data_IF_792355545299
#
_entry.id   IF_792355545299
#
_cell.length_a   1.000
_cell.length_b   1.000
_cell.length_c   1.000
_cell.angle_alpha   90.00
_cell.angle_beta   90.00
_cell.angle_gamma   90.00
#
_symmetry.space_group_name_H-M   'P 1'
#
loop_
_entity.id
_entity.type
_entity.pdbx_description
1 polymer ?
#
# COMPACT_ATOMS: atom_id res chain seq x y z
N UNK A 1 -28.44 -13.54 -21.76
CA UNK A 1 -27.30 -14.22 -21.42
C UNK A 1 -27.38 -13.81 -19.92
N UNK A 2 -26.45 -14.15 -18.82
CA UNK A 2 -26.17 -13.82 -17.68
C UNK A 2 -24.90 -12.85 -17.87
N UNK A 3 -24.78 -11.62 -16.78
CA UNK A 3 -23.80 -10.81 -17.05
C UNK A 3 -22.15 -11.43 -16.51
N UNK A 4 -21.29 -11.19 -17.74
CA UNK A 4 -19.90 -12.06 -17.54
C UNK A 4 -19.45 -12.08 -16.08
N UNK A 5 -19.30 -13.08 -15.27
CA UNK A 5 -18.79 -13.40 -14.29
C UNK A 5 -16.87 -12.48 -14.26
N UNK A 6 -17.19 -11.46 -13.70
CA UNK A 6 -15.61 -10.78 -13.25
C UNK A 6 -14.60 -11.77 -12.37
N UNK A 7 -13.44 -12.20 -12.94
CA UNK A 7 -13.26 -13.49 -12.65
C UNK A 7 -11.87 -13.01 -12.00
N UNK A 8 -12.12 -13.19 -9.89
CA UNK A 8 -10.95 -11.98 -9.93
C UNK A 8 -9.57 -12.79 -9.94
N UNK A 9 -8.53 -12.53 -10.59
CA UNK A 9 -7.18 -13.14 -10.94
C UNK A 9 -6.63 -12.89 -9.57
N UNK A 10 -5.72 -14.42 -9.25
CA UNK A 10 -5.19 -14.50 -8.01
C UNK A 10 -4.32 -12.99 -7.55
N UNK A 11 -4.42 -12.96 -6.35
CA UNK A 11 -4.05 -11.59 -5.41
C UNK A 11 -2.96 -11.81 -4.67
N UNK A 12 -1.71 -11.48 -4.87
CA UNK A 12 -0.49 -11.16 -4.35
C UNK A 12 -0.16 -10.26 -3.41
N UNK A 13 -0.12 -11.02 -2.16
CA UNK A 13 -0.21 -9.58 -0.79
C UNK A 13 1.32 -10.29 -0.29
N UNK A 14 1.94 -9.08 0.31
CA UNK A 14 3.56 -8.64 0.86
C UNK A 14 3.20 -8.10 1.71
N UNK A 15 3.77 -8.16 2.83
CA UNK A 15 4.05 -7.40 3.94
C UNK A 15 5.52 -6.92 3.80
N UNK A 16 6.12 -5.72 4.24
CA UNK A 16 7.03 -5.11 4.44
C UNK A 16 7.28 -4.46 5.40
N UNK A 17 8.64 -4.03 6.21
CA UNK A 17 9.25 -3.60 7.48
C UNK A 17 10.39 -3.80 7.74
N UNK A 18 11.02 -2.16 8.21
CA UNK A 18 11.96 -2.20 8.26
C UNK A 18 12.53 -2.11 10.02
N UNK A 19 13.24 -3.03 10.79
CA UNK A 19 13.49 -2.78 11.74
C UNK A 19 14.77 -2.76 12.51
N UNK A 20 14.80 -1.54 13.42
CA UNK A 20 15.82 -0.88 13.66
C UNK A 20 16.72 -1.02 15.08
N UNK A 21 17.48 -1.84 15.31
CA UNK A 21 17.72 -2.57 16.42
C UNK A 21 19.05 -1.53 17.44
N UNK A 22 18.90 -0.57 18.26
CA UNK A 22 19.74 -0.30 18.59
C UNK A 22 20.99 -0.90 19.39
N UNK A 23 22.47 -0.28 20.20
CA UNK A 23 23.13 -1.20 20.71
C UNK A 23 22.77 -1.57 22.38
N UNK A 24 21.76 -0.93 22.63
CA UNK A 24 20.86 -1.10 23.96
C UNK A 24 19.90 -2.27 23.71
N UNK A 25 20.05 -2.43 22.33
CA UNK A 25 18.15 -3.60 22.40
C UNK A 25 16.98 -3.20 22.13
N UNK A 26 17.15 -1.96 21.74
CA UNK A 26 15.49 -1.31 21.86
C UNK A 26 15.77 -1.56 20.03
N UNK A 27 14.16 -1.01 20.03
CA UNK A 27 13.54 -1.43 18.52
C UNK A 27 12.81 -0.14 18.44
N UNK A 28 13.45 0.55 17.43
CA UNK A 28 12.72 1.52 16.40
C UNK A 28 12.21 1.60 15.20
N UNK A 29 11.08 1.05 15.06
CA UNK A 29 10.53 1.09 13.81
C UNK A 29 10.35 2.04 13.36
N UNK A 30 10.86 2.54 11.80
CA UNK A 30 10.37 3.10 10.86
C UNK A 30 8.85 3.22 10.30
N UNK A 31 8.98 2.13 9.36
CA UNK A 31 7.56 2.06 8.78
C UNK A 31 7.26 0.36 8.57
N UNK A 32 6.10 0.20 8.82
CA UNK A 32 5.56 -0.77 8.36
C UNK A 32 4.57 -0.75 7.36
N UNK A 33 4.36 -1.78 5.92
CA UNK A 33 3.63 -1.56 4.74
C UNK A 33 2.93 -2.90 4.69
N UNK A 34 1.82 -3.04 4.38
CA UNK A 34 0.90 -4.21 3.33
C UNK A 34 0.50 -3.63 2.31
N UNK A 35 1.41 -4.16 1.39
CA UNK A 35 0.94 -4.35 -0.32
C UNK A 35 -0.10 -5.28 -0.88
N UNK A 36 -1.19 -5.32 -1.51
CA UNK A 36 -2.06 -6.31 -2.34
C UNK A 36 -1.97 -5.76 -3.81
N UNK A 37 -1.84 -7.03 -4.65
CA UNK A 37 -1.94 -6.47 -6.32
C UNK A 37 -2.73 -7.66 -6.50
N UNK A 38 -3.57 -7.27 -7.58
CA UNK A 38 -4.80 -7.95 -8.72
C UNK A 38 -4.08 -7.83 -10.04
N UNK A 39 -4.17 -8.56 -10.56
CA UNK A 39 -4.44 -8.18 -12.47
C UNK A 39 -6.04 -7.88 -12.49
N UNK A 40 -6.32 -6.81 -12.89
CA UNK A 40 -7.70 -6.34 -12.59
C UNK A 40 -8.60 -5.50 -13.84
N UNK A 41 -7.77 -5.49 -14.94
CA UNK A 41 -8.19 -4.94 -16.13
C UNK A 41 -7.41 -5.36 -17.82
N UNK A 42 -7.90 -6.07 -18.14
CA UNK A 42 -6.87 -6.89 -19.33
C UNK A 42 -5.83 -6.47 -19.76
N UNK A 43 -4.98 -6.85 -18.80
CA UNK A 43 -3.77 -7.13 -18.58
C UNK A 43 -3.47 -5.38 -17.59
N UNK A 44 -4.01 -4.74 -17.04
CA UNK A 44 -3.50 -3.86 -16.07
C UNK A 44 -3.69 -4.15 -14.53
N UNK A 45 -2.92 -3.73 -13.81
CA UNK A 45 -2.74 -4.37 -12.20
C UNK A 45 -3.43 -3.02 -11.55
N UNK A 46 -4.02 -3.64 -10.90
CA UNK A 46 -4.30 -3.01 -9.11
C UNK A 46 -3.49 -3.28 -8.06
N UNK A 47 -2.73 -2.16 -7.28
CA UNK A 47 -2.06 -1.78 -6.11
C UNK A 47 -2.48 -1.30 -5.03
N UNK A 48 -3.15 -1.95 -3.66
CA UNK A 48 -3.85 -0.94 -2.07
C UNK A 48 -2.69 -1.53 -1.48
N UNK A 49 -1.62 -0.28 -1.34
CA UNK A 49 -0.89 -0.21 0.12
C UNK A 49 -1.37 0.16 1.30
N UNK A 50 -1.33 0.18 2.41
CA UNK A 50 -1.72 0.34 3.73
C UNK A 50 -0.64 0.38 4.60
N UNK A 51 -0.46 1.42 4.91
CA UNK A 51 0.46 1.97 6.30
C UNK A 51 -0.58 2.18 7.48
N UNK A 52 -0.17 1.31 8.40
CA UNK A 52 -1.04 1.81 10.13
C UNK A 52 -0.35 2.35 10.64
N UNK A 53 -1.10 3.04 11.76
CA UNK A 53 -0.15 4.18 12.30
C UNK A 53 1.07 3.36 13.61
N UNK A 54 0.56 2.43 13.68
CA UNK A 54 1.13 1.53 14.34
C UNK A 54 3.17 1.51 14.22
N UNK A 55 3.47 1.68 15.54
CA UNK A 55 5.09 1.71 15.03
C UNK A 55 5.44 0.93 16.63
N UNK A 56 6.02 -0.37 16.40
CA UNK A 56 6.49 -1.16 17.18
C UNK A 56 7.70 -0.46 17.73
N UNK A 57 8.04 -0.40 19.40
CA UNK A 57 8.80 -0.43 19.80
C UNK A 57 9.08 -1.48 21.21
N UNK A 58 9.91 -1.54 21.49
CA UNK A 58 10.42 -2.94 22.32
C UNK A 58 11.86 -1.86 23.05
N UNK A 59 11.34 -2.36 24.33
CA UNK A 59 12.54 -1.47 25.50
C UNK A 59 13.20 -2.70 26.39
N UNK A 60 14.80 -2.33 26.37
CA UNK A 60 15.03 -3.77 26.81
C UNK A 60 14.95 -3.76 28.25
N UNK A 61 15.35 -2.58 28.46
CA UNK A 61 15.62 -2.08 30.40
C UNK A 61 14.11 -2.22 31.26
N UNK A 62 13.47 -1.93 30.39
CA UNK A 62 11.97 -1.62 31.07
C UNK A 62 10.91 -2.85 29.87
N UNK A 63 10.66 -3.67 29.87
CA UNK A 63 9.72 -4.00 29.32
C UNK A 63 7.96 -3.89 29.35
N UNK A 64 7.60 -2.61 30.38
CA UNK A 64 6.36 -2.89 30.40
C UNK A 64 6.18 -1.06 29.44
N UNK A 65 7.23 -0.51 29.65
CA UNK A 65 7.71 0.76 28.19
C UNK A 65 7.34 0.30 26.91
N UNK A 66 7.17 -1.14 26.65
CA UNK A 66 6.99 -1.77 25.14
C UNK A 66 6.03 -1.57 24.59
N UNK A 67 5.99 -1.07 23.69
CA UNK A 67 4.31 -1.46 23.14
C UNK A 67 3.95 -2.12 22.47
N UNK A 68 4.48 -3.58 22.40
CA UNK A 68 4.50 -5.07 21.84
C UNK A 68 3.32 -6.04 23.44
N UNK A 69 3.47 -5.87 23.97
CA UNK A 69 2.86 -6.55 24.84
C UNK A 69 1.24 -6.54 25.36
N UNK A 70 0.72 -5.64 25.46
CA UNK A 70 -0.56 -5.17 26.16
C UNK A 70 -1.55 -5.45 24.49
N UNK A 71 -2.69 -5.49 24.31
CA UNK A 71 -3.66 -5.86 23.38
C UNK A 71 -3.98 -4.49 22.96
N UNK A 72 -4.16 -3.56 23.77
CA UNK A 72 -4.55 -2.02 23.68
C UNK A 72 -3.68 -1.33 22.85
N UNK A 73 -2.36 -1.83 22.82
CA UNK A 73 -1.11 -0.78 22.09
C UNK A 73 -1.48 -1.22 20.68
N UNK A 74 -2.20 -2.02 20.13
CA UNK A 74 -2.56 -2.16 18.98
C UNK A 74 -3.55 -1.79 18.26
N UNK A 75 -3.97 -0.71 19.08
CA UNK A 75 -4.89 0.16 18.14
C UNK A 75 -4.62 0.66 17.06
N UNK A 76 -3.73 1.15 16.91
CA UNK A 76 -3.07 2.04 15.85
C UNK A 76 -3.29 1.30 14.46
N UNK A 77 -3.27 -0.36 14.76
CA UNK A 77 -2.58 -1.19 13.12
C UNK A 77 -4.14 -0.87 12.69
N UNK A 78 -5.08 -0.86 13.44
CA UNK A 78 -7.14 -0.47 12.78
C UNK A 78 -7.05 0.80 12.01
N UNK A 79 -6.24 1.90 12.71
CA UNK A 79 -6.11 2.97 12.23
C UNK A 79 -5.07 2.93 10.26
N UNK A 80 -5.97 2.76 9.28
CA UNK A 80 -5.64 2.61 8.16
C UNK A 80 -5.69 3.85 7.42
N UNK A 81 -5.50 5.14 8.36
CA UNK A 81 -5.83 6.21 7.34
C UNK A 81 -4.39 7.08 6.33
N UNK A 82 -3.85 6.37 6.70
CA UNK A 82 -2.05 5.87 5.76
C UNK A 82 -2.66 5.30 4.75
N UNK A 83 -3.00 5.46 3.29
CA UNK A 83 -3.17 3.87 2.44
C UNK A 83 -3.13 4.63 1.18
N UNK A 84 -2.81 4.34 0.13
CA UNK A 84 -2.79 4.49 -1.00
C UNK A 84 -3.41 3.52 -2.29
N UNK A 85 -3.61 3.58 -3.28
CA UNK A 85 -4.54 2.85 -4.62
C UNK A 85 -3.49 3.17 -5.47
N UNK A 86 -2.97 2.33 -6.19
CA UNK A 86 -2.13 2.42 -7.75
C UNK A 86 -3.01 1.56 -8.59
N UNK A 87 -3.53 2.32 -9.28
CA UNK A 87 -4.30 1.68 -10.68
C UNK A 87 -3.17 1.94 -12.11
N UNK A 88 -2.55 0.32 -12.30
CA UNK A 88 -1.50 0.61 -13.85
C UNK A 88 -2.05 -0.24 -15.10
N UNK A 89 -2.19 0.37 -16.21
CA UNK A 89 -2.09 -0.32 -17.06
C UNK A 89 -1.46 0.23 -18.29
N UNK A 90 -0.66 -0.14 -19.00
CA UNK A 90 0.26 0.08 -19.93
C UNK A 90 -0.32 -0.59 -21.26
N UNK A 91 0.39 -0.19 -22.31
CA UNK A 91 0.08 -0.48 -23.93
C UNK A 91 -1.53 0.21 -24.35
N UNK A 92 -2.01 1.45 -23.60
CA UNK A 92 -3.12 1.84 -23.64
C UNK A 92 -2.88 2.89 -24.68
N UNK A 93 -3.94 2.63 -25.92
CA UNK A 93 -3.98 3.71 -26.95
C UNK A 93 -4.56 4.97 -27.35
N UNK A 94 -4.09 6.17 -26.75
CA UNK A 94 -4.66 7.48 -26.87
C UNK A 94 -4.11 7.94 -27.94
N UNK A 95 -5.10 8.56 -28.73
CA UNK A 95 -4.91 8.82 -30.17
C UNK A 95 -3.84 8.67 -31.17
N UNK A 96 -3.62 7.41 -31.17
CA UNK A 96 -2.53 6.30 -31.75
C UNK A 96 -1.14 6.04 -31.44
N UNK A 97 -1.22 6.61 -29.82
CA UNK A 97 0.12 6.79 -29.26
C UNK A 97 0.01 5.21 -28.27
N UNK A 98 0.79 4.57 -27.98
CA UNK A 98 0.88 3.74 -26.92
C UNK A 98 1.59 4.68 -25.51
N UNK A 99 0.59 4.41 -24.49
CA UNK A 99 0.34 5.27 -23.24
C UNK A 99 0.78 4.47 -22.17
N UNK A 100 1.76 4.49 -21.15
CA UNK A 100 0.96 4.25 -19.96
C UNK A 100 -0.16 5.08 -19.28
N UNK A 101 -0.76 4.60 -18.60
CA UNK A 101 -1.60 5.19 -17.66
C UNK A 101 -1.11 4.92 -15.93
N UNK A 102 -1.07 5.33 -15.04
CA UNK A 102 -0.89 5.02 -13.85
C UNK A 102 -2.01 6.22 -13.01
N UNK A 103 -3.10 6.32 -12.89
CA UNK A 103 -3.82 6.72 -11.39
C UNK A 103 -3.64 6.34 -9.92
N UNK A 104 -3.02 7.49 -9.62
CA UNK A 104 -2.83 7.39 -8.02
C UNK A 104 -3.64 8.49 -7.16
N UNK A 105 -4.14 7.76 -6.31
CA UNK A 105 -5.66 7.57 -5.18
C UNK A 105 -4.91 7.98 -3.66
N UNK A 106 -3.76 8.97 -3.94
CA UNK A 106 -3.22 8.91 -2.08
C UNK A 106 -3.88 9.80 -1.14
N UNK A 107 -5.25 10.15 -1.71
CA UNK A 107 -5.70 10.30 -0.66
C UNK A 107 -7.42 10.61 -0.58
N UNK A 108 -7.87 9.24 -1.31
CA UNK A 108 -8.89 9.00 -0.84
C UNK A 108 -9.73 8.98 0.56
N UNK A 109 -10.91 9.72 0.57
CA UNK A 109 -11.68 10.23 1.60
C UNK A 109 -11.48 11.08 2.36
N UNK A 110 -10.18 12.12 2.03
CA UNK A 110 -9.38 12.97 2.54
C UNK A 110 -9.82 14.45 1.87
N UNK A 111 -10.62 13.92 0.88
CA UNK A 111 -10.63 15.44 0.34
C UNK A 111 -9.58 16.27 -0.90
N UNK A 112 -8.65 15.45 -0.72
CA UNK A 112 -7.41 15.40 -1.92
C UNK A 112 -7.39 15.68 -3.37
N UNK A 113 -6.42 16.24 -4.48
CA UNK A 113 -6.36 15.93 -5.41
C UNK A 113 -5.81 14.74 -5.76
N UNK A 114 -6.20 13.83 -6.96
CA UNK A 114 -6.11 12.49 -7.18
C UNK A 114 -4.81 12.96 -8.53
N UNK A 115 -3.79 12.23 -8.80
CA UNK A 115 -3.11 12.26 -9.80
C UNK A 115 -3.00 11.13 -10.73
N UNK A 116 -3.59 12.06 -12.51
CA UNK A 116 -3.46 10.98 -13.44
C UNK A 116 -2.09 11.33 -14.01
N UNK A 117 -1.19 9.94 -14.01
CA UNK A 117 0.36 10.80 -14.90
C UNK A 117 -0.38 9.73 -16.04
N UNK A 118 0.31 10.36 -16.76
CA UNK A 118 0.15 9.74 -18.44
C UNK A 118 1.42 9.96 -19.03
N UNK A 119 1.94 8.89 -19.28
CA UNK A 119 3.90 8.51 -19.86
C UNK A 119 3.67 7.77 -21.62
N UNK A 120 4.01 8.95 -22.75
CA UNK A 120 3.91 8.88 -23.73
C UNK A 120 5.22 7.70 -23.95
N UNK A 121 5.12 7.05 -25.01
CA UNK A 121 6.39 6.57 -25.64
C UNK A 121 6.54 7.23 -26.61
N UNK A 122 7.19 8.53 -26.81
CA UNK A 122 7.05 9.52 -28.82
C UNK A 122 8.51 9.26 -28.06
N UNK A 123 8.67 8.31 -29.31
CA UNK A 123 10.10 8.48 -29.99
C UNK A 123 10.55 9.76 -31.00
#
# INVERSE_FOLDING_TARGET
>A
SPPPQLKMHDMKARATGQLTINSEGNVATEKFSIAATSDVLSGGSLTLTVRPGFKPSLNAKDVQASNLLGAGNYADLADVSDFDINIAKGDVDVVGQNCDLQLDLQNVGKGGKNRLTIKTNVE
#
